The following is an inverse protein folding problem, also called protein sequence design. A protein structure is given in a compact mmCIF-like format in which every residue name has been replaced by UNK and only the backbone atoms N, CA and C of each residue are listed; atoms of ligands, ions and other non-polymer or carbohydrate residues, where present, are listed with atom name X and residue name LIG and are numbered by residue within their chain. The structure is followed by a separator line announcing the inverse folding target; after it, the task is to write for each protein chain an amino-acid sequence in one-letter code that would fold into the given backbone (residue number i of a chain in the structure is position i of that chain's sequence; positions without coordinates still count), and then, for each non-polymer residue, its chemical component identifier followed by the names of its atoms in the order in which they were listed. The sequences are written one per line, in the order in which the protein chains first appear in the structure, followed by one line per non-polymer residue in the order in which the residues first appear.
data_IF_087779632359
#
_entry.id   IF_087779632359
#
_cell.length_a   1.000
_cell.length_b   1.000
_cell.length_c   1.000
_cell.angle_alpha   90.00
_cell.angle_beta   90.00
_cell.angle_gamma   90.00
#
_symmetry.space_group_name_H-M   'P 1'
#
loop_
_entity.id
_entity.type
_entity.pdbx_description
1 polymer ?
#
# COMPACT_ATOMS: atom_id res chain seq x y z
N UNK A 1 -17.00 -28.30 48.56
CA UNK A 1 -17.09 -27.37 47.77
C UNK A 1 -16.04 -27.25 46.58
N UNK A 2 -16.13 -27.61 45.40
CA UNK A 2 -14.86 -27.99 43.75
C UNK A 2 -15.77 -27.07 42.90
N UNK A 3 -14.95 -25.14 43.22
CA UNK A 3 -15.23 -24.57 42.30
C UNK A 3 -14.54 -24.86 40.92
N UNK A 4 -15.33 -25.66 40.13
CA UNK A 4 -14.69 -25.58 38.87
C UNK A 4 -14.60 -23.82 38.14
N UNK A 5 -13.97 -23.93 38.08
CA UNK A 5 -13.43 -22.42 37.30
C UNK A 5 -13.81 -22.79 35.70
N UNK A 6 -14.61 -22.28 34.88
CA UNK A 6 -14.98 -22.77 33.56
C UNK A 6 -13.97 -21.67 32.77
N UNK A 7 -12.76 -22.21 32.74
CA UNK A 7 -12.11 -21.70 31.34
C UNK A 7 -12.77 -21.54 30.29
N UNK A 8 -13.14 -20.40 30.30
CA UNK A 8 -13.58 -19.49 29.09
C UNK A 8 -12.74 -19.96 27.87
N UNK A 9 -13.47 -21.17 27.44
CA UNK A 9 -12.01 -21.28 25.89
C UNK A 9 -12.67 -19.84 24.78
N UNK A 10 -11.47 -19.29 24.59
CA UNK A 10 -11.17 -17.51 23.90
C UNK A 10 -11.82 -18.15 22.56
N UNK A 11 -12.98 -17.18 21.92
CA UNK A 11 -13.07 -18.27 20.83
C UNK A 11 -12.02 -18.25 19.46
N UNK A 12 -11.97 -19.32 18.85
CA UNK A 12 -10.79 -19.35 18.09
C UNK A 12 -11.10 -18.61 17.15
N UNK A 13 -10.39 -17.50 16.54
CA UNK A 13 -10.24 -17.16 15.13
C UNK A 13 -10.52 -18.09 14.01
N UNK A 14 -10.82 -17.29 13.02
CA UNK A 14 -11.00 -18.01 12.00
C UNK A 14 -9.98 -18.56 11.42
N UNK A 15 -9.66 -18.88 10.80
CA UNK A 15 -8.00 -19.89 9.83
C UNK A 15 -7.80 -18.67 9.00
N UNK A 16 -6.64 -18.46 9.28
CA UNK A 16 -5.51 -17.39 8.09
C UNK A 16 -5.75 -17.66 6.86
N UNK A 17 -5.82 -18.57 6.31
CA UNK A 17 -6.16 -19.22 4.88
C UNK A 17 -7.36 -18.11 4.09
N UNK A 18 -8.09 -18.26 4.20
CA UNK A 18 -9.20 -17.00 3.88
C UNK A 18 -8.72 -15.69 3.72
N UNK A 19 -7.58 -14.74 4.35
CA UNK A 19 -7.03 -13.54 3.66
C UNK A 19 -5.46 -14.12 2.93
N UNK A 20 -5.48 -15.16 3.27
CA UNK A 20 -4.37 -15.54 1.86
C UNK A 20 -5.39 -15.70 0.62
N UNK A 21 -6.27 -16.54 0.88
CA UNK A 21 -7.19 -16.42 -0.56
C UNK A 21 -7.53 -14.88 -0.86
N UNK A 22 -8.01 -13.97 0.16
CA UNK A 22 -8.37 -12.95 -0.50
C UNK A 22 -7.20 -12.15 -1.53
N UNK A 23 -6.10 -12.03 -0.54
CA UNK A 23 -4.70 -12.00 -1.21
C UNK A 23 -4.25 -12.24 -2.79
N UNK A 24 -4.75 -13.59 -2.83
CA UNK A 24 -4.26 -14.41 -4.23
C UNK A 24 -5.84 -13.80 -4.87
N UNK A 25 -7.00 -13.59 -4.63
CA UNK A 25 -8.15 -13.29 -5.87
C UNK A 25 -8.16 -12.13 -6.23
N UNK A 26 -7.05 -11.13 -5.08
CA UNK A 26 -6.29 -9.37 -5.62
C UNK A 26 -5.51 -9.22 -6.57
N UNK A 27 -4.61 -10.14 -6.60
CA UNK A 27 -3.62 -10.26 -6.99
C UNK A 27 -3.60 -11.06 -8.60
N UNK A 28 -4.97 -11.29 -8.91
CA UNK A 28 -5.17 -12.46 -9.92
C UNK A 28 -5.80 -11.21 -10.86
N UNK A 29 -6.91 -10.64 -9.84
CA UNK A 29 -7.69 -9.41 -10.51
C UNK A 29 -6.81 -8.06 -11.04
N UNK A 30 -6.08 -7.79 -10.31
CA UNK A 30 -5.07 -6.78 -10.65
C UNK A 30 -3.62 -7.21 -11.74
N UNK A 31 -3.33 -8.33 -11.73
CA UNK A 31 -2.89 -8.99 -13.05
C UNK A 31 -3.79 -9.39 -14.15
N UNK A 32 -5.04 -9.56 -14.01
CA UNK A 32 -6.15 -9.98 -15.21
C UNK A 32 -6.06 -8.20 -16.02
N UNK A 33 -6.02 -7.21 -15.18
CA UNK A 33 -5.69 -6.13 -15.78
C UNK A 33 -5.29 -5.69 -17.01
N UNK A 34 -3.74 -6.41 -17.23
CA UNK A 34 -2.75 -6.12 -18.17
C UNK A 34 -3.32 -6.98 -18.86
N UNK A 35 -3.73 -8.23 -19.28
CA UNK A 35 -3.84 -9.38 -20.52
C UNK A 35 -4.76 -7.99 -21.11
N UNK A 36 -4.49 -8.15 -22.44
CA UNK A 36 -4.89 -7.21 -23.05
C UNK A 36 -6.47 -7.97 -24.10
N UNK A 37 -6.66 -9.84 -23.98
CA UNK A 37 -7.73 -10.42 -23.93
C UNK A 37 -9.12 -9.84 -22.95
N UNK A 38 -8.29 -9.42 -22.39
CA UNK A 38 -9.27 -9.21 -20.63
C UNK A 38 -9.95 -7.86 -21.05
N UNK A 39 -9.06 -6.96 -22.19
CA UNK A 39 -9.90 -5.62 -21.94
C UNK A 39 -11.25 -5.35 -21.61
N UNK A 40 -12.03 -6.40 -22.30
CA UNK A 40 -13.63 -5.90 -22.33
C UNK A 40 -14.08 -6.23 -21.16
N UNK A 41 -13.26 -6.72 -19.65
CA UNK A 41 -13.83 -6.96 -18.40
C UNK A 41 -12.68 -6.06 -17.31
N UNK A 42 -12.14 -5.38 -18.03
CA UNK A 42 -10.75 -4.90 -17.07
C UNK A 42 -12.02 -4.17 -15.94
N UNK A 43 -12.85 -3.49 -16.14
CA UNK A 43 -13.93 -2.49 -15.24
C UNK A 43 -14.53 -3.44 -14.30
N UNK A 44 -14.96 -4.68 -14.73
CA UNK A 44 -15.27 -5.93 -13.71
C UNK A 44 -13.95 -6.48 -12.85
N UNK A 45 -12.49 -6.38 -13.20
CA UNK A 45 -11.94 -7.12 -12.41
C UNK A 45 -11.25 -5.97 -11.28
N UNK A 46 -10.97 -4.88 -11.97
CA UNK A 46 -10.75 -3.18 -11.41
C UNK A 46 -11.76 -2.95 -10.22
N UNK A 47 -13.12 -3.28 -9.80
CA UNK A 47 -14.28 -3.49 -9.22
C UNK A 47 -13.86 -4.70 -8.10
N UNK A 48 -13.67 -5.77 -8.68
CA UNK A 48 -13.85 -7.20 -7.80
C UNK A 48 -12.37 -7.37 -6.72
N UNK A 49 -11.64 -6.28 -7.25
CA UNK A 49 -10.43 -6.18 -6.11
C UNK A 49 -11.14 -5.52 -4.74
N UNK A 50 -12.52 -4.43 -4.87
CA UNK A 50 -12.73 -3.64 -3.94
C UNK A 50 -14.14 -4.59 -3.32
N UNK A 51 -14.76 -4.80 -4.14
CA UNK A 51 -15.85 -5.59 -3.86
C UNK A 51 -15.31 -7.25 -3.59
N UNK A 52 -14.47 -7.86 -3.20
CA UNK A 52 -13.88 -8.66 -2.15
C UNK A 52 -13.81 -8.13 -1.08
N UNK A 53 -13.04 -6.83 -0.81
CA UNK A 53 -13.07 -6.73 0.50
C UNK A 53 -14.36 -6.25 1.34
N UNK A 54 -15.60 -5.32 0.52
CA UNK A 54 -16.81 -5.75 0.85
C UNK A 54 -17.33 -6.81 1.30
N UNK A 55 -17.26 -8.09 0.20
CA UNK A 55 -17.85 -9.12 0.89
C UNK A 55 -17.43 -10.01 1.90
N UNK A 56 -15.74 -9.81 2.27
CA UNK A 56 -15.46 -9.77 3.46
C UNK A 56 -15.84 -9.10 4.52
N UNK A 57 -15.76 -8.20 4.40
CA UNK A 57 -16.44 -7.73 5.96
C UNK A 57 -18.30 -7.71 6.03
N UNK A 58 -19.01 -8.09 4.87
CA UNK A 58 -19.99 -8.61 5.30
C UNK A 58 -20.37 -9.66 5.52
N UNK A 59 -19.83 -11.03 5.36
CA UNK A 59 -19.29 -11.85 5.76
C UNK A 59 -18.96 -12.46 6.90
N UNK A 60 -18.13 -11.80 7.53
CA UNK A 60 -17.31 -11.58 8.87
C UNK A 60 -18.07 -10.68 10.23
N UNK A 61 -18.91 -9.43 9.26
CA UNK A 61 -19.38 -8.45 10.10
C UNK A 61 -20.22 -8.79 11.35
N UNK A 62 -20.78 -10.04 11.71
CA UNK A 62 -21.50 -10.65 12.46
C UNK A 62 -21.13 -11.82 13.03
N UNK A 63 -19.26 -11.98 13.08
CA UNK A 63 -18.84 -12.64 13.88
C UNK A 63 -17.99 -12.00 15.26
N UNK A 64 -18.06 -12.42 16.58
CA UNK A 64 -17.54 -12.21 17.31
C UNK A 64 -15.96 -12.12 17.02
N UNK A 65 -15.56 -10.96 17.71
CA UNK A 65 -13.94 -10.12 17.34
C UNK A 65 -13.71 -10.11 18.45
N UNK A 66 -12.88 -11.17 19.72
CA UNK A 66 -12.51 -10.25 20.68
C UNK A 66 -11.09 -9.50 21.14
N UNK A 67 -10.54 -9.83 19.89
CA UNK A 67 -9.36 -9.30 19.30
C UNK A 67 -9.21 -7.72 18.95
N UNK A 68 -10.26 -7.09 18.85
CA UNK A 68 -10.43 -5.63 18.51
C UNK A 68 -10.56 -4.90 19.44
N UNK A 69 -10.40 -5.29 20.44
CA UNK A 69 -10.41 -4.32 22.08
C UNK A 69 -9.03 -4.05 22.24
N UNK A 70 -8.76 -2.37 21.78
CA UNK A 70 -7.84 -1.90 22.28
C UNK A 70 -6.85 -1.52 21.07
N UNK A 71 -7.47 -1.74 19.62
CA UNK A 71 -6.84 -1.40 18.36
C UNK A 71 -6.84 0.28 17.88
N UNK A 72 -6.30 1.31 17.91
CA UNK A 72 -6.33 2.96 18.29
C UNK A 72 -7.32 2.96 16.66
N UNK A 73 -6.42 2.33 15.54
CA UNK A 73 -7.13 2.95 14.20
C UNK A 73 -8.57 2.42 13.89
N UNK A 74 -9.00 1.26 14.33
CA UNK A 74 -10.47 1.20 14.47
C UNK A 74 -11.70 2.54 14.86
N UNK A 75 -11.37 3.01 15.73
CA UNK A 75 -12.30 4.38 16.40
C UNK A 75 -12.04 5.07 14.78
N UNK A 76 -10.94 5.77 14.67
CA UNK A 76 -10.81 6.51 14.06
C UNK A 76 -11.08 6.27 12.60
N UNK A 77 -11.07 4.76 11.88
CA UNK A 77 -11.67 4.80 11.26
C UNK A 77 -13.21 4.43 10.28
N UNK A 78 -14.07 3.93 11.57
CA UNK A 78 -14.85 4.27 11.77
C UNK A 78 -15.36 5.83 11.85
N UNK A 79 -14.91 7.19 12.89
CA UNK A 79 -15.24 8.44 12.79
C UNK A 79 -14.75 8.93 11.08
N UNK A 80 -13.66 8.48 10.52
CA UNK A 80 -13.50 9.17 8.99
C UNK A 80 -14.83 7.70 8.39
N UNK A 81 -14.87 7.12 8.15
CA UNK A 81 -16.36 6.54 7.20
C UNK A 81 -17.48 7.02 7.67
N UNK A 82 -17.67 7.40 8.88
CA UNK A 82 -19.02 8.17 9.11
C UNK A 82 -19.01 9.98 9.02
N UNK A 83 -17.94 10.85 9.27
CA UNK A 83 -17.45 11.87 8.45
C UNK A 83 -17.46 12.08 6.59
N UNK A 84 -17.16 11.12 6.12
CA UNK A 84 -17.47 10.38 4.52
C UNK A 84 -18.81 10.26 4.25
N UNK A 85 -19.59 9.38 4.96
CA UNK A 85 -20.84 9.35 4.46
C UNK A 85 -21.27 10.45 4.68
N UNK A 86 -21.19 11.80 5.66
CA UNK A 86 -22.06 12.63 5.87
C UNK A 86 -21.61 13.90 4.59
N UNK A 87 -20.57 13.52 3.35
CA UNK A 87 -20.55 14.41 2.79
C UNK A 87 -21.40 13.80 1.14
N UNK A 88 -22.18 13.11 1.41
CA UNK A 88 -23.49 12.45 1.15
C UNK A 88 -24.62 13.37 0.68
N UNK A 89 -25.12 14.26 1.67
CA UNK A 89 -25.83 15.29 1.72
C UNK A 89 -25.19 16.38 1.51
N UNK A 90 -24.01 16.66 0.98
CA UNK A 90 -23.35 17.97 0.62
C UNK A 90 -24.23 18.80 -0.94
N UNK A 91 -24.20 20.10 -0.76
CA UNK A 91 -25.13 20.66 -1.86
C UNK A 91 -24.24 20.43 -3.36
N UNK A 92 -23.07 20.08 -3.16
CA UNK A 92 -21.70 20.36 -4.39
C UNK A 92 -21.50 18.74 -5.16
N UNK A 93 -22.68 17.88 -4.32
CA UNK A 93 -22.28 16.03 -4.98
C UNK A 93 -22.54 15.44 -6.51
N UNK A 94 -21.53 15.56 -6.58
CA UNK A 94 -21.42 15.74 -8.38
C UNK A 94 -22.62 15.08 -9.24
N UNK A 95 -23.26 13.55 -8.39
CA UNK A 95 -24.04 12.34 -8.91
C UNK A 95 -24.11 11.42 -7.84
N UNK A 96 -25.04 11.33 -7.25
CA UNK A 96 -25.74 10.35 -6.30
C UNK A 96 -24.89 9.04 -6.52
N UNK A 97 -24.64 8.47 -7.67
CA UNK A 97 -23.85 7.03 -8.10
C UNK A 97 -22.72 7.63 -8.02
N UNK A 98 -21.76 7.96 -8.12
CA UNK A 98 -20.67 8.63 -8.26
C UNK A 98 -19.64 8.63 -6.06
N UNK A 99 -21.37 9.43 -5.66
CA UNK A 99 -21.35 9.23 -4.03
C UNK A 99 -21.04 8.25 -3.95
N UNK A 100 -22.13 7.07 -3.57
CA UNK A 100 -22.35 5.93 -3.13
C UNK A 100 -21.48 5.60 -3.67
N UNK A 101 -20.63 5.34 -5.19
CA UNK A 101 -19.06 4.35 -5.60
C UNK A 101 -18.58 4.79 -4.70
N UNK A 102 -17.85 6.39 -4.43
CA UNK A 102 -17.19 6.76 -3.67
C UNK A 102 -16.67 6.55 -1.92
N UNK A 103 -18.29 6.54 -1.62
CA UNK A 103 -18.37 5.61 0.21
C UNK A 103 -17.61 4.90 -0.08
N UNK A 104 -18.47 3.58 -1.46
CA UNK A 104 -18.16 2.31 -1.07
C UNK A 104 -16.56 1.82 -1.11
N UNK A 105 -16.20 2.61 -1.93
CA UNK A 105 -14.56 2.40 -2.41
C UNK A 105 -13.47 2.72 -1.40
N UNK A 106 -13.76 3.73 -0.90
CA UNK A 106 -13.31 3.72 0.80
C UNK A 106 -13.76 3.23 1.57
N UNK A 107 -14.76 3.09 1.57
CA UNK A 107 -15.26 1.47 2.54
C UNK A 107 -14.12 0.22 2.22
N UNK A 108 -14.15 -0.11 1.66
CA UNK A 108 -13.36 -1.25 0.45
C UNK A 108 -12.54 -1.04 1.13
N UNK A 109 -11.49 0.14 1.19
CA UNK A 109 -10.11 0.35 1.07
C UNK A 109 -9.82 -0.14 2.86
N UNK A 110 -10.70 0.56 3.72
CA UNK A 110 -10.68 0.59 5.15
C UNK A 110 -10.98 -0.62 5.33
N UNK A 111 -12.02 -1.70 5.25
CA UNK A 111 -12.78 -2.97 5.14
C UNK A 111 -11.81 -3.73 6.12
N UNK A 112 -10.62 -4.15 5.78
CA UNK A 112 -9.59 -4.90 6.57
C UNK A 112 -9.67 -4.44 7.95
N UNK A 113 -9.54 -3.07 8.29
CA UNK A 113 -9.14 -2.84 9.74
C UNK A 113 -10.51 -3.72 10.47
N UNK A 114 -11.17 -4.03 10.14
CA UNK A 114 -12.76 -4.27 10.90
C UNK A 114 -13.01 -5.93 10.55
N UNK A 115 -12.76 -6.27 9.36
CA UNK A 115 -12.55 -7.96 9.18
C UNK A 115 -11.66 -8.65 9.63
N UNK A 116 -10.16 -8.30 9.07
CA UNK A 116 -8.88 -9.30 9.26
C UNK A 116 -8.58 -9.60 10.75
N UNK A 117 -9.23 -8.63 11.52
CA UNK A 117 -8.80 -9.03 13.28
C UNK A 117 -9.76 -10.45 13.48
N UNK A 118 -10.84 -10.76 12.94
CA UNK A 118 -11.16 -12.01 13.21
C UNK A 118 -10.66 -13.45 13.32
N UNK A 119 -9.25 -13.22 12.66
CA UNK A 119 -8.57 -14.16 11.93
C UNK A 119 -8.05 -14.62 13.02
N UNK A 120 -6.99 -15.99 13.11
CA UNK A 120 -6.18 -16.07 14.09
C UNK A 120 -5.15 -16.01 13.35
N UNK A 121 -4.54 -15.08 13.31
CA UNK A 121 -3.15 -14.37 12.66
C UNK A 121 -2.00 -14.62 13.86
N UNK A 122 -1.40 -15.43 14.01
CA UNK A 122 0.38 -15.45 14.35
C UNK A 122 1.16 -14.96 13.92
N UNK A 123 2.43 -14.49 14.14
CA UNK A 123 3.51 -14.40 13.36
C UNK A 123 4.13 -14.99 11.73
N UNK A 124 3.37 -16.67 12.48
CA UNK A 124 4.40 -17.00 11.17
C UNK A 124 2.82 -17.01 9.83
N UNK A 125 1.58 -16.80 10.45
CA UNK A 125 1.08 -16.18 9.64
C UNK A 125 0.88 -15.04 8.61
N UNK A 126 1.56 -14.20 9.54
CA UNK A 126 1.53 -12.68 9.11
C UNK A 126 2.99 -12.98 8.56
N UNK A 127 4.52 -13.32 8.36
CA UNK A 127 4.96 -13.76 7.48
C UNK A 127 4.50 -14.41 6.31
N UNK A 128 3.99 -15.08 5.87
CA UNK A 128 3.18 -15.54 4.78
C UNK A 128 2.43 -14.82 4.10
N UNK A 129 1.75 -14.15 4.75
CA UNK A 129 1.22 -12.76 4.57
C UNK A 129 1.85 -11.91 3.74
N UNK A 130 2.88 -11.48 4.15
CA UNK A 130 4.02 -10.48 3.85
C UNK A 130 4.66 -11.37 2.28
N UNK A 131 5.37 -12.29 2.61
CA UNK A 131 5.89 -13.17 1.31
C UNK A 131 5.01 -12.90 0.45
N UNK A 132 3.92 -13.36 0.59
CA UNK A 132 2.83 -13.48 -0.37
C UNK A 132 3.00 -12.09 -1.19
N UNK A 133 2.38 -11.05 -0.56
CA UNK A 133 2.55 -9.66 -1.23
C UNK A 133 3.69 -9.43 -1.64
N UNK A 134 4.87 -9.74 -0.85
CA UNK A 134 6.38 -9.35 -1.94
C UNK A 134 6.41 -10.48 -3.13
N UNK A 135 6.13 -11.32 -2.94
CA UNK A 135 6.21 -12.13 -4.33
C UNK A 135 5.74 -11.24 -5.44
N UNK A 136 4.18 -11.08 -5.15
CA UNK A 136 3.35 -10.28 -6.29
C UNK A 136 4.01 -9.12 -6.85
N UNK A 137 4.62 -8.18 -5.32
CA UNK A 137 5.17 -7.26 -5.81
C UNK A 137 6.32 -7.27 -6.45
N UNK A 138 6.83 -8.59 -6.71
CA UNK A 138 8.87 -8.66 -7.23
C UNK A 138 8.05 -8.62 -9.03
N UNK A 139 7.28 -10.04 -8.76
CA UNK A 139 6.83 -10.23 -10.14
C UNK A 139 6.17 -9.37 -11.28
N UNK A 140 5.51 -8.05 -10.25
CA UNK A 140 4.83 -6.54 -11.11
C UNK A 140 6.48 -5.94 -11.93
N UNK A 141 7.12 -6.08 -10.46
CA UNK A 141 8.28 -5.10 -10.81
C UNK A 141 9.03 -5.47 -11.86
N UNK A 142 9.12 -7.22 -12.02
CA UNK A 142 9.94 -7.71 -12.74
C UNK A 142 9.04 -7.55 -14.62
N UNK A 143 8.04 -7.81 -14.40
CA UNK A 143 6.64 -7.18 -15.41
C UNK A 143 7.41 -5.94 -16.29
N UNK A 144 7.47 -5.48 -15.01
CA UNK A 144 7.42 -3.66 -15.05
C UNK A 144 8.68 -3.66 -16.12
N UNK A 145 9.88 -4.36 -15.54
CA UNK A 145 11.02 -4.45 -16.26
C UNK A 145 10.92 -4.48 -17.87
N UNK A 146 10.16 -5.79 -18.19
CA UNK A 146 9.86 -6.44 -19.43
C UNK A 146 9.13 -5.37 -20.38
N UNK A 147 7.98 -4.65 -19.87
CA UNK A 147 7.72 -3.72 -20.12
C UNK A 147 8.15 -2.27 -21.18
N UNK A 148 9.62 -2.39 -20.48
CA UNK A 148 10.50 -1.27 -20.75
C UNK A 148 11.39 -1.98 -21.93
N UNK A 149 11.76 -2.79 -21.69
CA UNK A 149 12.46 -3.56 -22.26
C UNK A 149 11.97 -4.43 -24.12
N UNK A 150 10.68 -5.11 -23.64
CA UNK A 150 9.97 -5.53 -24.70
C UNK A 150 8.65 -5.03 -24.46
N UNK A 151 8.39 -3.74 -24.87
CA UNK A 151 6.81 -2.91 -25.03
C UNK A 151 5.82 -3.82 -25.97
N UNK A 152 6.26 -4.45 -27.17
CA UNK A 152 5.43 -4.98 -27.47
C UNK A 152 4.86 -5.99 -27.45
N UNK A 153 5.41 -7.02 -26.51
CA UNK A 153 4.86 -8.27 -26.10
C UNK A 153 4.17 -7.89 -24.29
N UNK A 154 4.57 -7.03 -23.69
CA UNK A 154 4.35 -6.69 -22.42
C UNK A 154 3.42 -5.51 -21.64
N UNK A 155 3.69 -4.60 -22.36
CA UNK A 155 2.94 -3.27 -22.11
C UNK A 155 1.39 -3.37 -22.78
N UNK A 156 0.48 -3.08 -21.64
CA UNK A 156 -1.10 -3.02 -22.62
C UNK A 156 -1.00 -2.39 -23.23
N UNK A 157 -2.48 -2.03 -24.24
CA UNK A 157 -3.13 -1.43 -25.00
C UNK A 157 -3.24 0.25 -24.00
N UNK A 158 -2.09 0.79 -24.48
CA UNK A 158 -2.47 2.44 -23.42
C UNK A 158 -4.07 3.36 -23.81
N UNK A 159 -4.73 2.98 -24.98
CA UNK A 159 -5.63 3.61 -25.29
C UNK A 159 -6.93 3.77 -23.79
N UNK A 160 -6.99 2.69 -23.14
CA UNK A 160 -7.41 3.26 -21.83
C UNK A 160 -7.25 4.35 -20.84
N UNK A 161 -5.79 4.74 -21.15
CA UNK A 161 -5.37 5.60 -19.60
C UNK A 161 -5.52 6.68 -20.53
N UNK A 162 -5.53 6.93 -22.02
CA UNK A 162 -5.93 8.33 -22.46
C UNK A 162 -7.35 8.67 -22.26
N UNK A 163 -8.15 7.54 -22.10
CA UNK A 163 -9.72 7.94 -21.99
C UNK A 163 -9.94 7.96 -20.63
N UNK A 164 -9.24 7.57 -19.21
CA UNK A 164 -9.41 7.45 -18.12
C UNK A 164 -9.09 9.22 -17.50
N UNK A 165 -7.24 9.03 -18.64
CA UNK A 165 -7.67 10.55 -17.70
C UNK A 165 -7.20 11.98 -18.76
N UNK A 166 -7.44 11.51 -20.17
CA UNK A 166 -7.55 12.81 -20.78
C UNK A 166 -5.95 12.86 -22.01
N UNK A 167 -5.73 13.54 -23.35
CA UNK A 167 -4.78 13.22 -23.86
C UNK A 167 -3.71 14.32 -22.77
N UNK A 168 -3.96 15.31 -22.43
CA UNK A 168 -2.87 16.11 -22.18
C UNK A 168 -2.08 15.34 -20.44
N UNK A 169 -2.66 14.85 -19.90
CA UNK A 169 -2.44 14.37 -18.69
C UNK A 169 -0.92 12.79 -19.30
N UNK A 170 -2.13 11.80 -20.43
CA UNK A 170 -1.46 11.02 -20.61
C UNK A 170 -0.21 11.04 -21.43
N UNK A 171 -0.17 12.29 -21.75
CA UNK A 171 1.05 12.31 -22.62
C UNK A 171 1.91 12.76 -21.23
N UNK A 172 1.82 13.46 -20.25
CA UNK A 172 2.79 13.43 -19.09
C UNK A 172 3.13 12.60 -18.74
N UNK A 173 2.52 11.28 -18.49
CA UNK A 173 2.70 9.99 -17.69
C UNK A 173 3.57 9.13 -18.44
N UNK A 174 4.36 9.20 -19.82
CA UNK A 174 4.95 9.26 -20.99
C UNK A 174 6.80 9.28 -20.37
N UNK A 175 7.38 8.01 -20.53
CA UNK A 175 9.31 8.25 -20.44
C UNK A 175 9.21 8.42 -22.06
N UNK A 176 10.93 8.68 -21.94
CA UNK A 176 11.26 9.09 -23.50
C UNK A 176 12.41 7.97 -23.54
N UNK A 177 12.72 7.34 -24.35
CA UNK A 177 13.81 5.99 -24.56
C UNK A 177 14.50 6.82 -25.13
N UNK A 178 15.81 6.07 -25.53
CA UNK A 178 17.05 6.22 -26.41
C UNK A 178 17.21 6.35 -27.89
N UNK A 179 15.91 5.61 -28.80
CA UNK A 179 15.76 5.69 -29.46
C UNK A 179 14.69 6.83 -30.16
N UNK A 180 14.54 7.79 -29.21
CA UNK A 180 13.57 8.57 -29.50
C UNK A 180 12.32 9.05 -29.44
N UNK A 181 11.68 7.34 -28.91
CA UNK A 181 10.09 7.00 -28.85
C UNK A 181 9.56 7.22 -27.43
N UNK A 182 8.69 8.14 -26.99
CA UNK A 182 8.40 7.65 -26.29
C UNK A 182 7.06 6.99 -25.86
N UNK A 183 7.45 6.25 -24.63
CA UNK A 183 6.23 5.38 -23.70
C UNK A 183 5.25 5.61 -23.10
N UNK A 184 4.33 4.78 -22.61
CA UNK A 184 4.09 4.92 -20.78
C UNK A 184 5.25 4.67 -19.92
N UNK A 185 4.89 4.89 -19.05
CA UNK A 185 6.01 4.81 -17.12
C UNK A 185 5.50 3.02 -17.35
N UNK A 186 6.59 2.00 -16.94
CA UNK A 186 6.20 0.86 -16.94
C UNK A 186 5.16 0.60 -15.82
N UNK A 187 3.93 -0.24 -16.05
CA UNK A 187 2.43 0.09 -14.81
C UNK A 187 2.83 -1.85 -14.46
N UNK A 188 3.56 -2.64 -14.64
CA UNK A 188 4.29 -3.64 -14.02
C UNK A 188 2.48 -4.65 -14.29
N UNK A 189 2.02 -5.21 -13.04
CA UNK A 189 0.53 -5.86 -13.00
C UNK A 189 0.02 -5.01 -13.16
N UNK A 190 0.03 -4.17 -12.43
CA UNK A 190 -1.29 -2.80 -12.21
C UNK A 190 -1.49 -2.55 -13.73
N UNK A 191 -2.50 -1.18 -13.75
CA UNK A 191 -3.21 -0.77 -15.20
C UNK A 191 -2.56 0.63 -15.21
N UNK A 192 -1.83 1.07 -14.05
CA UNK A 192 -1.36 2.48 -13.79
C UNK A 192 0.24 2.71 -14.53
N UNK A 193 -0.31 4.00 -14.73
CA UNK A 193 1.44 4.32 -15.12
C UNK A 193 2.31 4.40 -14.29
N UNK A 194 3.32 4.19 -14.21
CA UNK A 194 4.43 4.13 -13.27
C UNK A 194 3.86 3.48 -12.11
N UNK A 195 2.73 2.60 -11.69
CA UNK A 195 2.62 1.57 -11.38
C UNK A 195 3.58 0.31 -10.56
N UNK A 196 4.57 -0.27 -12.07
CA UNK A 196 5.46 -0.72 -11.92
C UNK A 196 6.75 -0.25 -10.63
N UNK A 197 7.06 0.81 -10.84
CA UNK A 197 7.90 1.46 -9.22
C UNK A 197 7.49 1.79 -7.92
N UNK A 198 5.76 1.73 -7.81
CA UNK A 198 5.47 0.92 -6.58
C UNK A 198 5.87 -0.08 -6.11
N UNK A 199 5.42 -0.74 -6.93
CA UNK A 199 5.66 -2.14 -6.81
C UNK A 199 7.41 -2.73 -6.61
N UNK A 200 8.50 -1.89 -7.33
CA UNK A 200 9.57 -2.41 -7.16
C UNK A 200 10.18 -1.67 -5.97
N UNK A 201 9.78 -0.82 -5.63
CA UNK A 201 9.95 -0.19 -4.06
C UNK A 201 9.40 -0.75 -3.21
N UNK A 202 8.54 -1.50 -3.08
CA UNK A 202 7.93 -2.52 -2.12
C UNK A 202 8.63 -3.72 -2.32
N UNK A 203 8.79 -4.05 -3.39
CA UNK A 203 10.04 -5.69 -3.45
C UNK A 203 11.38 -5.45 -3.19
N UNK A 204 11.80 -4.13 -3.43
CA UNK A 204 13.20 -3.82 -3.04
C UNK A 204 13.28 -3.76 -1.28
N UNK A 205 12.55 -3.24 -0.86
CA UNK A 205 12.03 -2.78 0.62
C UNK A 205 12.02 -4.20 1.30
N UNK A 206 11.52 -4.94 1.15
CA UNK A 206 10.71 -6.13 1.53
C UNK A 206 11.77 -7.42 1.48
N UNK A 207 12.22 -7.35 0.29
CA UNK A 207 13.01 -8.37 -0.42
C UNK A 207 14.51 -7.78 0.66
N UNK A 208 14.80 -7.01 0.72
CA UNK A 208 16.13 -6.05 1.47
C UNK A 208 16.13 -7.01 2.95
N UNK A 209 14.90 -6.52 3.45
CA UNK A 209 14.86 -6.98 4.54
C UNK A 209 14.40 -8.72 5.04
N UNK A 210 14.03 -9.65 4.20
CA UNK A 210 14.12 -10.84 3.85
C UNK A 210 15.40 -10.93 3.59
N UNK A 211 16.28 -10.74 2.93
CA UNK A 211 18.03 -11.42 2.52
C UNK A 211 18.73 -11.24 3.40
N UNK A 212 18.38 -9.68 5.02
CA UNK A 212 18.98 -10.18 5.94
C UNK A 212 18.70 -10.38 6.95
N UNK A 213 17.10 -10.59 7.10
CA UNK A 213 16.38 -10.77 8.61
C UNK A 213 16.20 -12.50 8.21
N UNK A 214 16.21 -12.88 7.60
CA UNK A 214 15.22 -14.70 7.00
C UNK A 214 16.60 -16.00 7.46
N UNK A 215 16.09 -16.81 7.95
CA UNK A 215 16.55 -17.62 8.43
C UNK A 215 17.06 -18.89 7.73
N UNK A 216 16.05 -19.00 6.37
CA UNK A 216 16.23 -19.63 5.16
C UNK A 216 16.81 -19.21 4.20
N UNK A 217 18.15 -19.69 3.57
CA UNK A 217 18.74 -18.90 2.74
C UNK A 217 18.51 -19.38 1.34
N UNK A 218 17.62 -20.09 1.20
CA UNK A 218 16.90 -19.52 -0.09
C UNK A 218 15.99 -18.35 -0.19
N UNK A 219 15.25 -18.42 0.94
CA UNK A 219 14.43 -17.39 1.23
C UNK A 219 15.69 -16.07 1.25
N UNK A 220 16.34 -15.79 1.95
CA UNK A 220 17.18 -14.55 1.76
C UNK A 220 17.71 -14.40 0.26
N UNK A 221 18.39 -15.49 -0.67
CA UNK A 221 19.03 -15.21 -2.13
C UNK A 221 17.44 -14.90 -2.76
N UNK A 222 16.76 -15.34 -2.96
CA UNK A 222 15.51 -14.99 -3.47
C UNK A 222 14.67 -13.44 -2.93
N UNK A 223 15.13 -13.02 -1.72
CA UNK A 223 14.75 -11.69 -1.09
C UNK A 223 15.87 -10.40 -1.59
N UNK A 224 17.25 -11.07 -2.00
CA UNK A 224 17.95 -9.97 -2.54
C UNK A 224 18.22 -9.82 -4.11
N UNK A 225 17.45 -10.97 -4.73
CA UNK A 225 17.16 -11.05 -6.42
C UNK A 225 15.97 -10.29 -6.53
N UNK A 226 14.87 -9.92 -5.35
CA UNK A 226 13.41 -9.50 -5.51
C UNK A 226 13.88 -7.95 -4.76
N UNK A 227 14.90 -7.83 -4.34
CA UNK A 227 15.36 -6.60 -3.80
C UNK A 227 16.38 -5.61 -5.10
N UNK A 228 16.75 -6.56 -6.24
CA UNK A 228 17.51 -6.44 -7.12
C UNK A 228 16.79 -5.68 -7.64
N UNK A 229 15.82 -6.53 -8.29
CA UNK A 229 14.73 -6.43 -9.38
C UNK A 229 14.15 -5.26 -9.24
N UNK A 230 13.57 -5.04 -7.59
CA UNK A 230 12.87 -3.83 -7.36
C UNK A 230 13.76 -2.51 -7.41
N UNK A 231 14.34 -1.97 -7.54
CA UNK A 231 15.40 -1.07 -7.38
C UNK A 231 15.64 -0.78 -8.88
N UNK A 232 16.02 -1.85 -9.33
CA UNK A 232 15.87 -1.45 -11.32
C UNK A 232 14.89 -1.09 -11.57
N UNK A 233 13.60 -1.86 -11.14
CA UNK A 233 12.26 -1.28 -11.72
C UNK A 233 11.84 -0.03 -11.46
N UNK A 234 12.51 0.80 -10.35
CA UNK A 234 12.34 1.53 -9.85
C UNK A 234 13.18 3.17 -10.66
N UNK A 235 14.51 2.40 -11.01
CA UNK A 235 15.38 3.78 -11.98
C UNK A 235 14.58 3.39 -13.13
N UNK A 236 14.22 2.09 -13.71
CA UNK A 236 13.89 2.35 -14.70
C UNK A 236 12.20 3.31 -15.11
N UNK A 237 11.81 3.01 -14.11
CA UNK A 237 10.55 3.91 -14.07
C UNK A 237 10.08 5.36 -14.34
N UNK A 238 11.37 5.84 -13.98
CA UNK A 238 11.68 7.17 -13.98
C UNK A 238 11.07 8.19 -13.05
N UNK A 239 10.50 8.00 -11.86
CA UNK A 239 9.76 7.91 -10.51
C UNK A 239 10.68 8.10 -9.53
N UNK A 240 11.52 9.86 -10.01
CA UNK A 240 12.26 9.89 -8.78
C UNK A 240 11.41 10.05 -7.64
N UNK A 241 10.27 10.38 -7.24
CA UNK A 241 9.79 10.33 -5.58
C UNK A 241 9.81 8.94 -4.99
N UNK A 242 10.10 8.07 -5.69
CA UNK A 242 10.36 6.41 -5.44
C UNK A 242 11.60 6.23 -4.90
N UNK A 243 12.96 7.12 -5.49
CA UNK A 243 14.21 6.61 -5.02
C UNK A 243 14.19 7.33 -4.04
N UNK A 244 13.88 8.56 -3.20
CA UNK A 244 14.15 9.03 -1.85
C UNK A 244 13.08 8.44 -1.15
N UNK A 245 12.29 7.80 -1.54
CA UNK A 245 11.31 7.01 -0.97
C UNK A 245 11.90 5.62 -0.46
N UNK A 246 12.50 5.14 -1.21
CA UNK A 246 13.57 3.69 -1.02
C UNK A 246 14.47 4.73 -0.18
N UNK A 247 15.56 5.44 -0.45
CA UNK A 247 16.35 5.64 0.75
C UNK A 247 16.04 6.47 2.22
N UNK A 248 14.70 6.79 1.92
CA UNK A 248 13.78 7.00 3.14
C UNK A 248 13.64 5.57 4.24
N UNK A 249 12.98 4.56 3.41
CA UNK A 249 12.70 3.42 3.71
C UNK A 249 14.14 2.43 4.17
N UNK A 250 14.94 2.77 3.87
CA UNK A 250 16.61 1.83 4.26
C UNK A 250 16.98 2.64 5.52
N UNK A 251 16.59 4.01 5.45
CA UNK A 251 17.22 4.68 6.91
C UNK A 251 16.09 4.11 7.82
N UNK A 252 14.96 4.30 7.84
CA UNK A 252 14.15 3.63 8.88
C UNK A 252 14.09 2.13 9.07
N UNK A 253 14.75 1.81 8.44
CA UNK A 253 14.84 0.12 8.78
C UNK A 253 15.86 -0.30 9.31
N UNK A 254 16.97 0.62 9.01
CA UNK A 254 18.13 0.43 9.68
C UNK A 254 17.98 1.12 11.42
N UNK A 255 17.23 2.39 11.33
CA UNK A 255 17.35 3.02 12.53
C UNK A 255 16.56 1.87 13.92
N UNK A 256 15.52 1.39 13.18
CA UNK A 256 14.56 0.33 14.03
C UNK A 256 15.27 -0.64 14.13
N UNK A 257 16.06 -0.84 13.46
CA UNK A 257 17.38 -2.40 13.59
C UNK A 257 18.16 -2.12 14.61
N UNK A 258 18.46 -0.67 14.44
CA UNK A 258 19.99 -0.56 15.80
C UNK A 258 19.12 0.08 16.67
N UNK A 259 17.74 0.31 17.01
CA UNK A 259 17.26 1.35 18.01
C UNK A 259 17.15 -0.62 18.58
N UNK A 260 17.02 -1.60 18.58
CA UNK A 260 16.99 -2.84 19.12
C UNK A 260 18.42 -3.37 19.60
N UNK A 261 19.23 -2.71 19.44
CA UNK A 261 20.54 -3.75 19.45
C UNK A 261 21.45 -4.60 18.80
N UNK A 262 20.59 -4.46 17.40
CA UNK A 262 21.02 -5.11 16.18
C UNK A 262 21.68 -4.74 15.43
N UNK A 263 22.83 -4.21 15.78
CA UNK A 263 24.24 -3.23 15.27
C UNK A 263 24.37 -3.37 13.82
N UNK A 264 24.80 -5.18 13.97
CA UNK A 264 25.48 -6.00 13.08
C UNK A 264 24.39 -5.59 12.06
N UNK A 265 23.27 -6.58 12.20
CA UNK A 265 22.21 -6.34 11.02
C UNK A 265 21.82 -5.13 10.28
N UNK A 266 21.93 -3.79 11.09
CA UNK A 266 21.65 -2.53 10.47
C UNK A 266 22.93 -2.27 9.46
N UNK A 267 23.91 -2.90 10.12
CA UNK A 267 25.04 -2.35 9.45
C UNK A 267 25.22 -3.48 8.29
N UNK A 268 24.78 -4.68 7.88
CA UNK A 268 24.61 -5.57 6.94
C UNK A 268 23.39 -4.80 6.09
N UNK A 269 22.33 -4.06 6.26
CA UNK A 269 21.48 -3.89 5.82
C UNK A 269 21.77 -2.48 5.19
N UNK A 270 22.68 -1.86 5.33
CA UNK A 270 23.29 -0.55 4.81
C UNK A 270 23.89 -1.02 4.18
N UNK A 271 24.62 -1.59 4.09
CA UNK A 271 26.01 -1.96 3.31
C UNK A 271 25.21 -2.82 1.67
N UNK A 272 24.15 -3.85 2.25
CA UNK A 272 23.45 -4.26 1.04
C UNK A 272 22.48 -3.53 0.37
N UNK A 273 21.80 -2.42 0.81
CA UNK A 273 21.35 -1.35 0.44
C UNK A 273 21.85 -0.08 -0.23
N UNK A 274 23.12 0.02 -0.12
CA UNK A 274 23.98 0.60 -0.92
C UNK A 274 24.56 -0.12 -2.00
N UNK A 275 25.12 -1.24 -2.18
CA UNK A 275 25.39 -2.21 -2.78
C UNK A 275 24.65 -2.77 -4.27
N UNK A 276 23.39 -2.63 -3.26
CA UNK A 276 21.91 -3.25 -4.20
C UNK A 276 21.76 -1.69 -5.12
N UNK A 277 21.74 -0.58 -4.91
CA UNK A 277 21.47 0.65 -4.86
C UNK A 277 22.48 0.99 -6.19
N UNK A 278 23.74 0.85 -5.61
CA UNK A 278 24.57 1.17 -6.58
C UNK A 278 24.98 0.33 -8.15
N UNK A 279 24.73 -1.12 -7.85
CA UNK A 279 24.23 -2.01 -8.65
C UNK A 279 23.75 -1.46 -9.33
N UNK A 280 22.24 -1.71 -9.01
CA UNK A 280 20.95 -1.33 -9.94
C UNK A 280 20.94 0.30 -11.08
N UNK A 281 21.94 1.48 -10.30
CA UNK A 281 22.65 2.55 -11.02
C UNK A 281 23.47 2.45 -11.95
N UNK A 282 24.51 1.75 -11.85
CA UNK A 282 25.37 0.68 -12.76
C UNK A 282 24.95 0.28 -13.74
N UNK A 283 24.16 -1.06 -13.68
CA UNK A 283 23.22 -1.13 -14.50
C UNK A 283 22.46 -0.17 -15.59
N UNK A 284 21.55 0.31 -15.11
CA UNK A 284 20.85 1.65 -15.71
C UNK A 284 21.66 2.35 -16.70
N UNK A 285 22.65 3.10 -16.24
CA UNK A 285 23.97 3.65 -16.85
C UNK A 285 24.17 2.90 -17.98
N UNK A 286 24.82 1.28 -17.71
CA UNK A 286 25.70 0.54 -18.70
C UNK A 286 24.58 0.11 -19.74
N UNK A 287 23.24 0.01 -19.47
CA UNK A 287 22.42 -1.17 -20.04
C UNK A 287 21.12 -0.14 -20.39
N UNK A 288 20.89 0.68 -19.94
CA UNK A 288 19.44 1.96 -19.69
C UNK A 288 20.35 2.75 -20.64
N UNK A 289 18.83 3.35 -20.86
CA UNK A 289 18.88 4.77 -21.85
C UNK A 289 19.49 5.89 -21.24
N UNK A 290 20.52 6.62 -22.09
CA UNK A 290 21.13 7.89 -21.43
C UNK A 290 19.68 9.17 -21.32
N UNK A 291 18.35 8.82 -21.56
CA UNK A 291 17.79 9.41 -21.04
C UNK A 291 17.11 9.03 -19.25
N UNK A 292 17.68 8.13 -19.36
CA UNK A 292 17.32 7.51 -17.75
C UNK A 292 18.69 8.26 -16.78
N UNK A 293 19.33 8.26 -17.58
CA UNK A 293 20.88 9.47 -17.08
C UNK A 293 20.66 10.74 -16.69
N UNK A 294 20.34 11.35 -17.67
CA UNK A 294 19.86 13.18 -18.06
C UNK A 294 18.92 13.51 -17.20
N UNK A 295 17.62 12.13 -16.71
CA UNK A 295 16.57 12.42 -15.82
C UNK A 295 17.07 12.79 -14.72
N UNK A 296 18.33 11.78 -14.07
CA UNK A 296 18.83 11.42 -12.78
C UNK A 296 19.47 12.39 -12.66
N UNK A 297 20.33 13.25 -13.67
CA UNK A 297 21.13 14.58 -13.61
C UNK A 297 20.71 15.63 -13.14
N UNK A 298 19.44 15.29 -13.21
CA UNK A 298 18.55 16.93 -13.00
C UNK A 298 17.82 16.27 -11.28
N UNK A 299 18.54 15.70 -10.94
CA UNK A 299 18.13 15.73 -9.49
C UNK A 299 19.34 16.24 -8.56
N UNK A 300 20.54 16.45 -9.72
CA UNK A 300 21.53 16.83 -9.12
C UNK A 300 22.06 18.35 -9.33
N UNK A 301 21.56 18.67 -10.67
CA UNK A 301 21.48 20.48 -11.17
C UNK A 301 20.87 21.72 -10.32
N UNK A 302 19.41 20.39 -9.62
CA UNK A 302 18.91 21.45 -9.36
C UNK A 302 18.13 20.74 -7.49
N UNK A 303 18.07 22.25 -6.93
CA UNK A 303 18.15 21.39 -5.33
C UNK A 303 16.78 20.46 -5.27
N UNK A 304 16.52 19.16 -4.68
CA UNK A 304 15.38 18.06 -4.41
C UNK A 304 14.59 19.02 -4.37
N UNK A 305 14.31 20.18 -3.30
CA UNK A 305 13.58 20.96 -2.40
C UNK A 305 13.08 21.40 -3.67
N UNK A 306 13.55 22.23 -4.92
CA UNK A 306 12.76 23.14 -5.60
C UNK A 306 12.13 22.10 -6.99
N UNK A 307 12.37 21.01 -7.06
CA UNK A 307 12.10 20.15 -8.12
C UNK A 307 10.31 19.54 -7.39
N UNK A 308 10.34 19.69 -6.22
CA UNK A 308 9.83 19.31 -5.35
C UNK A 308 8.50 20.13 -5.26
N UNK A 309 8.56 21.33 -4.98
CA UNK A 309 8.33 22.96 -4.92
C UNK A 309 7.42 22.68 -6.56
N UNK A 310 8.32 22.65 -7.40
CA UNK A 310 7.49 23.07 -8.74
C UNK A 310 6.93 22.14 -9.38
N UNK A 311 6.88 20.96 -8.95
CA UNK A 311 6.66 19.72 -9.64
C UNK A 311 4.89 19.25 -8.34
N UNK A 312 5.56 18.97 -7.34
CA UNK A 312 4.40 18.54 -6.15
C UNK A 312 3.87 19.26 -4.76
N UNK A 313 4.61 20.35 -4.60
CA UNK A 313 5.00 20.97 -3.15
C UNK A 313 3.86 22.01 -3.73
N UNK A 314 3.54 22.67 -4.66
CA UNK A 314 2.69 23.54 -5.17
C UNK A 314 1.33 22.78 -4.70
N UNK A 315 0.84 21.64 -5.16
CA UNK A 315 -0.16 21.10 -4.39
C UNK A 315 -0.40 21.39 -3.32
N UNK A 316 0.95 20.76 -2.25
CA UNK A 316 0.40 21.26 -1.00
C UNK A 316 0.26 22.38 -0.39
N UNK A 317 0.60 23.85 -1.01
CA UNK A 317 0.38 24.93 -1.00
C UNK A 317 -0.81 25.42 -1.04
N UNK A 318 -1.22 25.19 -2.50
CA UNK A 318 -2.88 25.22 -2.80
C UNK A 318 -3.16 24.82 -2.37
N UNK A 319 -3.35 23.31 -1.34
CA UNK A 319 -4.75 22.80 -0.63
C UNK A 319 -4.71 23.46 0.72
N UNK A 320 -3.21 23.83 1.58
CA UNK A 320 -3.83 25.17 2.81
C UNK A 320 -4.27 26.14 2.20
N UNK A 321 -3.63 26.82 1.48
CA UNK A 321 -3.45 28.12 1.17
C UNK A 321 -5.26 28.59 0.21
N UNK A 322 -5.32 28.46 -0.75
CA UNK A 322 -6.94 27.77 -1.09
C UNK A 322 -7.60 26.48 -1.05
N UNK A 323 -7.76 25.63 -1.16
CA UNK A 323 -9.17 24.60 -1.07
C UNK A 323 -9.19 24.31 0.16
N UNK A 324 -8.26 24.36 1.13
CA UNK A 324 -8.66 24.04 2.63
C UNK A 324 -9.64 25.18 3.00
N UNK A 325 -9.73 26.73 2.70
CA UNK A 325 -10.38 27.64 3.07
C UNK A 325 -11.75 27.70 2.27
N UNK A 326 -11.53 27.01 0.86
CA UNK A 326 -12.68 27.40 0.18
C UNK A 326 -13.81 25.98 0.44
N UNK A 327 -13.13 24.44 0.42
CA UNK A 327 -13.60 23.70 1.07
C UNK A 327 -14.05 22.90 2.64
N UNK A 328 -14.15 23.58 3.54
CA UNK A 328 -14.04 23.59 5.03
C UNK A 328 -14.34 22.47 5.17
N UNK A 329 -15.53 21.76 5.10
CA UNK A 329 -16.23 20.54 4.80
C UNK A 329 -16.43 19.68 3.78
N UNK A 330 -15.05 19.68 2.87
CA UNK A 330 -15.44 19.03 1.61
C UNK A 330 -15.77 19.88 0.34
N UNK A 331 -15.65 19.37 -0.56
CA UNK A 331 -16.36 19.88 -2.47
C UNK A 331 -16.96 19.07 -2.48
N UNK A 332 -17.82 18.10 -1.81
CA UNK A 332 -18.60 17.39 -2.44
C UNK A 332 -18.25 16.07 -3.24
N UNK A 333 -18.92 14.72 -2.63
CA UNK A 333 -18.02 13.61 -3.12
C UNK A 333 -18.22 12.74 -4.86
N UNK A 334 -17.37 12.28 -5.28
CA UNK A 334 -17.47 11.67 -6.94
C UNK A 334 -17.27 13.35 -7.66
N UNK A 335 -16.03 13.78 -7.52
CA UNK A 335 -15.71 15.11 -8.28
C UNK A 335 -14.76 14.88 -9.15
N UNK A 336 -13.97 13.38 -8.18
CA UNK A 336 -12.33 13.23 -8.98
C UNK A 336 -12.02 12.07 -8.66
N UNK A 337 -10.77 11.41 -9.53
CA UNK A 337 -10.63 10.20 -9.14
C UNK A 337 -10.98 9.18 -10.16
N UNK A 338 -11.21 8.00 -9.97
CA UNK A 338 -11.77 7.10 -10.52
C UNK A 338 -13.20 6.93 -10.77
N UNK A 339 -13.91 7.17 -9.20
CA UNK A 339 -15.37 7.30 -9.41
C UNK A 339 -15.76 8.47 -10.40
N UNK A 340 -15.51 9.20 -10.58
CA UNK A 340 -16.02 10.70 -11.09
C UNK A 340 -15.68 10.00 -12.39
N UNK A 341 -14.49 9.72 -12.60
CA UNK A 341 -14.22 8.38 -14.40
C UNK A 341 -15.39 7.66 -14.65
N UNK A 342 -15.79 6.88 -13.80
CA UNK A 342 -17.08 6.22 -14.33
C UNK A 342 -18.15 6.26 -14.02
N UNK A 343 -18.59 7.45 -13.10
CA UNK A 343 -19.82 7.49 -12.55
C UNK A 343 -20.18 9.35 -12.61
N UNK A 344 -19.45 9.66 -12.47
CA UNK A 344 -19.63 11.36 -12.58
C UNK A 344 -20.21 11.44 -13.79
N UNK A 345 -20.87 13.12 -13.55
CA UNK A 345 -21.05 13.47 -14.51
C UNK A 345 -20.58 15.22 -14.70
N UNK A 346 -19.46 15.05 -15.93
CA UNK A 346 -18.79 16.13 -16.55
C UNK A 346 -19.36 17.70 -17.16
N UNK A 347 -20.76 17.20 -17.24
CA UNK A 347 -21.60 18.72 -17.51
C UNK A 347 -22.45 18.99 -16.86
N UNK A 348 -21.89 18.77 -15.70
CA UNK A 348 -23.05 19.41 -14.32
C UNK A 348 -22.22 20.58 -14.03
N UNK A 349 -22.83 21.44 -14.14
CA UNK A 349 -22.22 23.40 -14.04
C UNK A 349 -22.01 23.28 -12.43
N UNK A 350 -22.70 22.71 -11.43
CA UNK A 350 -22.84 22.91 -10.12
C UNK A 350 -21.81 22.48 -9.47
N UNK A 351 -21.42 21.22 -10.02
CA UNK A 351 -20.07 20.16 -9.86
C UNK A 351 -19.10 20.17 -10.41
N UNK A 352 -18.30 20.91 -11.48
CA UNK A 352 -17.53 20.36 -12.26
C UNK A 352 -16.29 19.42 -11.30
N UNK A 353 -15.80 19.28 -12.39
CA UNK A 353 -14.59 18.20 -12.20
C UNK A 353 -13.21 18.87 -11.70
N UNK A 354 -12.77 18.18 -10.36
CA UNK A 354 -11.46 18.56 -9.75
C UNK A 354 -10.81 17.67 -9.85
N UNK A 355 -9.71 18.17 -9.69
CA UNK A 355 -8.20 17.37 -9.61
C UNK A 355 -7.43 17.23 -8.03
N UNK A 356 -7.17 15.77 -7.85
CA UNK A 356 -6.59 15.66 -6.98
C UNK A 356 -5.04 14.64 -6.99
N UNK A 357 -3.57 15.47 -7.24
CA UNK A 357 -2.69 15.02 -7.35
C UNK A 357 -2.22 14.65 -6.16
N UNK A 358 -2.27 14.61 -5.08
CA UNK A 358 -1.64 14.74 -3.55
C UNK A 358 -3.20 14.30 -2.72
N UNK A 359 -2.49 13.16 -1.78
CA UNK A 359 -3.32 12.73 -0.67
C UNK A 359 -4.23 13.55 0.24
N UNK A 360 -3.22 14.87 0.65
CA UNK A 360 -3.45 15.79 1.04
C UNK A 360 -4.80 16.93 0.61
N UNK A 361 -4.63 16.85 -0.75
CA UNK A 361 -6.10 17.99 -1.91
C UNK A 361 -7.48 16.63 -1.70
N UNK A 362 -6.97 15.31 -1.90
CA UNK A 362 -7.79 14.51 -1.83
C UNK A 362 -8.83 14.21 -0.92
N UNK A 363 -7.95 14.49 0.93
CA UNK A 363 -9.22 14.28 1.72
C UNK A 363 -9.52 15.99 1.82
N UNK A 364 -9.35 16.94 1.91
CA UNK A 364 -9.78 17.84 1.97
C UNK A 364 -10.99 18.05 1.11
N UNK A 365 -10.94 17.27 -0.36
CA UNK A 365 -12.10 17.31 -1.12
C UNK A 365 -13.20 16.22 -0.94
N UNK A 366 -12.70 15.15 -0.54
CA UNK A 366 -13.47 14.17 0.43
C UNK A 366 -14.46 14.77 1.55
N UNK A 367 -13.85 15.78 2.11
CA UNK A 367 -14.58 15.98 3.88
C UNK A 367 -13.91 17.08 4.64
N UNK A 368 -13.15 18.20 3.64
CA UNK A 368 -12.53 19.02 4.55
C UNK A 368 -11.65 18.95 5.49
N UNK A 369 -11.39 20.02 6.86
CA UNK A 369 -11.00 19.97 7.40
C UNK A 369 -11.12 18.41 8.69
N UNK A 370 -12.04 17.88 8.87
CA UNK A 370 -12.20 17.16 9.47
C UNK A 370 -12.08 15.57 9.20
N UNK A 371 -12.01 15.30 7.78
CA UNK A 371 -11.97 14.17 6.93
C UNK A 371 -10.15 14.29 7.02
N UNK A 372 -9.33 15.34 6.74
CA UNK A 372 -7.85 16.03 6.21
C UNK A 372 -6.98 15.29 7.62
N UNK A 373 -7.45 15.37 8.78
CA UNK A 373 -7.37 15.29 10.29
C UNK A 373 -7.57 13.73 10.97
N UNK A 374 -8.65 12.95 10.12
CA UNK A 374 -8.92 11.46 10.78
C UNK A 374 -8.59 10.81 9.95
N UNK A 375 -7.97 10.83 8.77
CA UNK A 375 -7.15 10.34 7.70
C UNK A 375 -5.39 10.45 8.25
N UNK A 376 -5.15 11.73 8.43
CA UNK A 376 -3.82 11.74 8.69
C UNK A 376 -3.64 10.84 10.29
N UNK A 377 -4.80 11.27 11.15
CA UNK A 377 -4.42 10.72 12.65
C UNK A 377 -4.77 9.49 12.27
N UNK A 378 -5.64 8.48 11.37
CA UNK A 378 -5.81 7.39 11.21
C UNK A 378 -4.33 6.17 10.96
N UNK A 379 -3.53 7.52 9.34
CA UNK A 379 -2.20 6.90 8.96
C UNK A 379 -1.00 7.09 10.14
N UNK A 380 -1.21 8.02 10.79
CA UNK A 380 -0.43 8.20 12.09
C UNK A 380 -0.30 7.09 13.42
N UNK A 381 -1.90 6.65 13.22
CA UNK A 381 -2.37 6.03 14.56
C UNK A 381 -1.42 4.42 14.15
N UNK A 382 -1.68 3.98 12.83
CA UNK A 382 -1.51 2.69 12.10
C UNK A 382 -0.04 2.92 12.32
N UNK A 383 1.41 3.66 11.68
CA UNK A 383 2.38 4.03 12.18
C UNK A 383 3.30 3.29 13.25
N UNK A 384 2.73 4.86 14.01
CA UNK A 384 2.98 4.29 15.56
C UNK A 384 2.49 3.08 15.93
N UNK A 385 1.55 2.02 15.77
CA UNK A 385 1.72 1.37 16.28
C UNK A 385 2.52 -0.16 15.72
N UNK A 386 2.15 -0.16 14.79
CA UNK A 386 3.40 -0.98 13.78
C UNK A 386 5.05 -0.24 14.67
N UNK A 387 5.45 0.89 14.34
CA UNK A 387 6.79 1.25 15.02
C UNK A 387 7.02 0.91 16.59
N UNK A 388 5.77 1.19 17.50
CA UNK A 388 6.11 0.41 18.91
C UNK A 388 5.85 -1.15 18.66
N UNK A 389 5.10 -1.71 17.92
CA UNK A 389 5.28 -3.45 17.95
C UNK A 389 6.75 -3.52 17.15
N UNK A 390 7.42 -3.09 16.76
CA UNK A 390 8.35 -3.54 16.30
C UNK A 390 9.81 -3.18 16.81
N UNK A 391 9.45 -2.20 18.12
CA UNK A 391 10.46 -1.80 19.19
C UNK A 391 10.03 -2.73 20.64
N UNK A 392 9.08 -2.79 20.98
CA UNK A 392 8.75 -3.89 22.32
C UNK A 392 8.66 -5.13 21.84
N UNK A 393 7.83 -5.52 20.76
CA UNK A 393 7.94 -6.93 20.86
C UNK A 393 9.19 -8.05 20.93
N UNK A 394 8.82 -9.02 22.21
CA UNK A 394 9.73 -10.01 22.32
C UNK A 394 9.65 -11.25 20.90
N UNK A 395 8.15 -11.39 20.48
CA UNK A 395 8.81 -12.63 19.41
C UNK A 395 9.69 -11.87 18.52
N UNK A 396 10.40 -12.68 18.28
CA UNK A 396 11.55 -12.17 17.03
C UNK A 396 10.99 -11.66 15.92
N UNK A 397 10.38 -12.94 15.26
CA UNK A 397 9.56 -13.11 13.70
C UNK A 397 8.61 -11.85 14.17
N UNK A 398 7.45 -11.67 15.17
CA UNK A 398 6.65 -10.95 14.61
C UNK A 398 7.41 -9.05 15.19
N UNK A 399 8.61 -9.22 15.52
CA UNK A 399 10.03 -7.82 15.30
C UNK A 399 9.92 -7.55 13.71
N UNK A 400 10.98 -8.72 13.48
CA UNK A 400 11.04 -8.46 11.74
C UNK A 400 10.09 -7.89 11.07
N UNK A 401 8.59 -8.54 10.79
CA UNK A 401 7.65 -8.37 10.39
C UNK A 401 7.08 -7.15 10.49
N UNK A 402 6.67 -6.71 12.14
CA UNK A 402 6.41 -5.53 12.14
C UNK A 402 7.40 -3.93 11.84
N UNK A 403 8.68 -4.34 11.87
CA UNK A 403 9.84 -3.76 11.10
C UNK A 403 9.56 -3.09 10.03
N UNK A 404 9.13 -4.54 8.94
CA UNK A 404 9.24 -4.53 7.51
C UNK A 404 7.82 -3.15 7.20
N UNK A 405 6.85 -3.74 7.90
CA UNK A 405 4.94 -3.02 8.06
C UNK A 405 5.54 -1.69 8.48
N UNK A 406 6.13 -1.10 9.31
CA UNK A 406 6.24 0.17 9.55
C UNK A 406 7.24 0.67 8.67
N UNK A 407 8.37 0.48 7.81
CA UNK A 407 9.00 0.94 7.10
C UNK A 407 8.52 1.16 5.62
N UNK A 408 7.02 0.28 5.43
CA UNK A 408 6.73 -0.03 4.41
C UNK A 408 5.14 1.21 4.38
N UNK A 409 5.10 1.20 5.79
CA UNK A 409 4.11 2.29 6.49
C UNK A 409 4.38 3.67 6.12
N UNK A 410 5.38 3.81 6.59
CA UNK A 410 6.26 5.03 6.45
C UNK A 410 6.58 5.88 4.85
N UNK A 411 6.84 4.40 4.04
CA UNK A 411 7.28 4.69 2.60
C UNK A 411 6.03 5.61 2.19
N UNK A 412 4.87 4.82 2.41
CA UNK A 412 3.55 5.00 1.77
C UNK A 412 2.66 6.24 2.15
N UNK A 413 3.30 6.70 3.96
CA UNK A 413 3.09 8.56 4.47
C UNK A 413 3.65 9.08 3.52
N UNK A 414 4.86 9.04 3.01
CA UNK A 414 5.73 9.55 2.42
C UNK A 414 5.03 10.13 1.06
N UNK A 415 4.66 8.96 0.19
CA UNK A 415 4.17 8.89 -1.32
C UNK A 415 2.40 10.04 -1.10
N UNK A 416 2.04 10.10 0.13
CA UNK A 416 0.71 11.21 0.51
C UNK A 416 1.37 12.47 -0.01
N UNK A 417 2.76 13.02 0.01
CA UNK A 417 3.15 14.52 -0.41
C UNK A 417 3.68 14.06 -2.33
N UNK A 418 3.34 13.20 -2.71
CA UNK A 418 3.38 13.33 -4.15
C UNK A 418 2.27 12.12 -5.28
N UNK A 419 1.64 11.46 -4.22
CA UNK A 419 0.06 11.09 -5.02
C UNK A 419 -0.93 10.49 -4.34
N UNK A 420 -1.77 9.72 -4.51
CA UNK A 420 -2.99 9.50 -4.13
C UNK A 420 -2.91 7.75 -3.42
N UNK A 421 -1.89 7.38 -2.45
CA UNK A 421 -2.03 6.13 -2.25
C UNK A 421 -3.30 5.42 -1.66
N UNK A 422 -4.15 6.47 -0.83
CA UNK A 422 -5.42 5.69 -0.35
C UNK A 422 -6.49 5.74 -0.97
N UNK A 423 -6.39 6.16 -2.16
CA UNK A 423 -7.41 6.10 -3.32
C UNK A 423 -7.48 4.76 -3.93
N UNK A 424 -7.05 3.74 -3.43
CA UNK A 424 -6.64 2.71 -4.20
C UNK A 424 -5.92 1.65 -3.64
N UNK A 425 -5.18 0.21 -4.48
CA UNK A 425 -4.43 -0.86 -3.71
C UNK A 425 -3.51 -0.46 -2.41
N UNK A 426 -2.94 0.47 -2.96
CA UNK A 426 -1.98 1.09 -1.93
C UNK A 426 -2.62 1.23 -0.43
N UNK A 427 -3.58 1.90 -0.44
CA UNK A 427 -4.43 2.11 1.10
C UNK A 427 -5.14 0.76 1.28
N UNK A 428 -5.66 -0.27 0.31
CA UNK A 428 -5.80 -1.46 0.99
C UNK A 428 -4.78 -2.60 1.34
N UNK A 429 -3.63 -2.72 0.87
CA UNK A 429 -2.81 -3.10 1.10
C UNK A 429 -2.20 -2.62 3.06
N UNK A 430 -2.01 -1.22 2.71
CA UNK A 430 -1.69 -0.48 3.97
C UNK A 430 -2.57 -1.28 5.57
N UNK A 431 -4.08 -0.56 5.13
CA UNK A 431 -4.82 -1.10 6.30
C UNK A 431 -4.82 -2.63 6.34
N UNK A 432 -4.68 -3.64 5.42
CA UNK A 432 -4.62 -5.22 5.85
C UNK A 432 -3.62 -5.69 6.27
N UNK A 433 -2.52 -5.20 6.15
CA UNK A 433 -0.64 -5.08 7.16
C UNK A 433 -1.07 -4.90 8.36
N UNK A 434 -1.25 -3.60 8.36
CA UNK A 434 -1.54 -2.62 9.89
C UNK A 434 -2.32 -4.08 11.04
N UNK A 435 -3.62 -4.47 10.38
CA UNK A 435 -4.91 -5.03 11.01
C UNK A 435 -4.48 -6.36 11.23
N UNK A 436 -3.31 -6.99 10.52
CA UNK A 436 -2.81 -7.99 10.46
C UNK A 436 -1.70 -8.14 11.48
N UNK A 437 -0.85 -7.41 11.77
CA UNK A 437 -0.17 -7.13 12.47
C UNK A 437 -0.71 -6.82 13.78
N UNK A 438 -1.92 -5.76 13.79
CA UNK A 438 -3.11 -5.90 15.19
C UNK A 438 -2.74 -7.01 15.83
N UNK A 439 -3.41 -8.30 14.87
CA UNK A 439 -3.82 -9.56 15.10
C UNK A 439 -2.91 -10.21 15.58
N UNK A 440 -1.87 -10.16 14.98
CA UNK A 440 -0.81 -11.16 15.13
C UNK A 440 0.24 -10.80 16.56
N UNK A 441 0.27 -9.30 16.64
CA UNK A 441 0.51 -8.41 18.05
C UNK A 441 -0.73 -9.44 19.31
N UNK A 442 -1.76 -9.66 19.18
CA UNK A 442 -2.37 -9.83 20.17
C UNK A 442 -2.77 -11.81 20.29
N UNK A 443 -2.32 -12.71 19.17
CA UNK A 443 -2.65 -13.73 19.39
C UNK A 443 -1.64 -14.74 20.34
N UNK A 444 -2.38 -14.98 21.07
CA UNK A 444 -2.00 -16.03 22.59
C UNK A 444 -1.68 -17.40 21.95
N UNK A 445 -0.98 -18.14 22.15
CA UNK A 445 -0.73 -19.34 21.75
C UNK A 445 -1.59 -19.90 23.06
N UNK A 446 -2.27 -21.07 22.78
CA UNK A 446 -2.86 -21.51 23.92
C UNK A 446 -1.86 -22.65 24.21
N UNK A 447 -1.90 -22.34 25.63
CA UNK A 447 -1.01 -23.47 26.28
C UNK A 447 -1.31 -24.94 26.47
N UNK A 448 -0.21 -25.34 25.47
CA UNK A 448 -0.53 -26.81 25.51
C UNK A 448 -0.89 -27.55 27.47
N UNK A 449 -1.92 -27.67 27.40
CA UNK A 449 -2.25 -28.61 28.96
C UNK A 449 -1.22 -29.75 28.41
N UNK A 450 -0.68 -29.46 29.82
CA UNK A 450 -0.23 -30.84 30.35
C UNK A 450 -0.76 -31.82 30.62
N UNK A 451 -0.99 -33.14 30.02
CA UNK A 451 -1.88 -34.24 30.71
C UNK A 451 -1.69 -33.95 31.94
N UNK A 452 -2.91 -34.48 32.50
CA UNK A 452 -3.18 -34.18 34.18
C UNK A 452 -2.60 -35.75 34.39
N UNK A 453 -1.50 -35.81 35.09
CA UNK A 453 -0.85 -37.25 35.48
C UNK A 453 -2.26 -37.96 36.11
N UNK A 454 -2.63 -39.29 35.21
CA UNK A 454 -3.52 -39.87 35.61
C UNK A 454 -2.68 -40.66 37.31
N UNK A 455 -4.11 -40.26 37.96
CA UNK A 455 -3.63 -40.30 39.56
C UNK A 455 -3.20 -41.98 39.15
N UNK A 456 -2.01 -42.73 39.56
CA UNK A 456 -2.54 -44.38 39.48
C UNK A 456 -3.33 -44.63 40.92
N UNK A 457 -4.55 -45.37 40.09
CA UNK A 457 -5.01 -46.10 41.49
C UNK A 457 -4.40 -47.38 41.93
N UNK A 458 -3.93 -47.03 43.35
CA UNK A 458 -3.59 -47.59 43.79
C UNK A 458 -4.85 -48.48 44.23
N UNK A 459 -4.15 -49.66 43.85
CA UNK A 459 -5.12 -51.07 44.17
C UNK A 459 -4.71 -51.73 45.85
#
# INVERSE_FOLDING_TARGET
MNAYASRTQQPRGLPPVWVNIFLVVQFVCIGALVVERLGSFRFGFRIMTFVSSLLMLGAMITLPSPQMRGYPVRTIAVAYLCMLAMGFIHPELNTPLAGIAHIFLNLAIIAPVFWVPRFAIDAKALRRIILLIWGFYTLSATVGVLQVYFPDRFMPDPSFVRQLVGEDVAESLKIQLDNGQSQFRPMGLSDSPGGAGSAGLAAFVTGLALAVTDKNILIRALGFAGAAIGIFCVYISQVRTMLIVAGADLVVFMALTALRGKFDRAVGLLIAGVLTISLGFVWVMTIGSNAVGARLETLTDESTLTVYQQNRGYFLTETFERYLPEYPLGAGLGRYGMMFSYFGDRSNPFSPPIYAEIQWTAWVFDGGFPLLLLGLGGVLAAVYFAAKTALTSNDPVLTDMATIITTLHLGVFVQTFGNIPFSGQGGLTFWLLNAALFTASRYRRPIPQRPIPMARRAW
#
